data_IF_730091033133
#
_entry.id   IF_730091033133
#
_cell.length_a   1.000
_cell.length_b   1.000
_cell.length_c   1.000
_cell.angle_alpha   90.00
_cell.angle_beta   90.00
_cell.angle_gamma   90.00
#
_symmetry.space_group_name_H-M   'P 1'
#
loop_
_entity.id
_entity.type
_entity.pdbx_description
1 polymer ?
#
# COMPACT_ATOMS: atom_id res chain seq x y z
N UNK A 1 5.48 22.89 4.22
CA UNK A 1 6.43 23.22 6.01
C UNK A 1 5.60 22.52 6.98
N UNK A 2 4.75 23.53 7.35
CA UNK A 2 3.32 22.79 7.70
C UNK A 2 2.44 21.70 8.30
N UNK A 3 3.08 20.86 6.85
CA UNK A 3 2.47 18.95 7.10
C UNK A 3 3.07 18.88 7.41
N UNK A 4 4.63 18.74 7.47
CA UNK A 4 5.67 17.96 7.54
C UNK A 4 5.51 17.90 9.29
N UNK A 5 5.52 19.33 10.20
CA UNK A 5 5.45 19.77 11.00
C UNK A 5 3.89 19.05 11.81
N UNK A 6 2.93 19.02 11.56
CA UNK A 6 1.60 18.49 11.94
C UNK A 6 1.70 16.85 11.76
N UNK A 7 2.60 15.95 10.72
CA UNK A 7 2.65 14.75 10.49
C UNK A 7 4.37 14.65 11.60
N UNK A 8 4.92 15.49 12.30
CA UNK A 8 5.72 15.12 13.20
C UNK A 8 4.67 15.23 14.70
N UNK A 9 4.11 16.17 14.89
CA UNK A 9 3.00 16.24 16.14
C UNK A 9 2.21 15.07 15.60
N UNK A 10 1.76 14.24 15.12
CA UNK A 10 0.69 13.52 14.96
C UNK A 10 1.32 12.08 14.94
N UNK A 11 2.73 11.95 14.94
CA UNK A 11 3.88 11.02 14.94
C UNK A 11 4.33 10.81 16.51
N UNK A 12 4.51 11.91 17.51
CA UNK A 12 4.67 11.86 19.04
C UNK A 12 3.77 11.85 19.22
N UNK A 13 2.02 12.58 19.24
CA UNK A 13 0.89 11.89 19.75
C UNK A 13 0.97 10.50 19.87
N UNK A 14 0.67 9.49 18.79
CA UNK A 14 0.66 8.63 18.61
C UNK A 14 1.95 7.26 19.70
N UNK A 15 3.27 7.85 19.48
CA UNK A 15 3.69 7.31 20.42
C UNK A 15 3.47 7.66 21.92
N UNK A 16 2.98 9.01 21.98
CA UNK A 16 2.86 9.05 23.29
C UNK A 16 1.60 8.25 24.09
N UNK A 17 0.48 8.27 23.45
CA UNK A 17 -0.64 7.28 23.57
C UNK A 17 -0.16 5.74 23.57
N UNK A 18 0.54 5.06 23.18
CA UNK A 18 1.36 3.42 23.32
C UNK A 18 2.14 3.29 24.19
N UNK A 19 2.54 4.42 24.75
CA UNK A 19 3.41 4.75 25.83
C UNK A 19 2.73 5.04 27.40
N UNK A 20 1.58 5.55 27.40
CA UNK A 20 0.57 5.92 28.50
C UNK A 20 -0.06 4.38 28.53
N UNK A 21 -0.62 3.82 27.71
CA UNK A 21 -1.40 1.98 27.83
C UNK A 21 -0.15 1.21 28.65
N UNK A 22 1.23 1.35 28.37
CA UNK A 22 1.91 0.05 28.22
C UNK A 22 2.66 0.50 29.69
N UNK A 23 1.75 1.68 30.63
CA UNK A 23 2.83 2.59 32.47
C UNK A 23 1.26 2.73 32.70
N UNK A 24 0.04 2.48 32.73
CA UNK A 24 -0.68 2.62 33.58
C UNK A 24 -1.33 1.60 34.80
N UNK A 25 0.38 1.46 35.44
CA UNK A 25 0.27 0.48 36.95
C UNK A 25 -0.73 1.74 37.76
N UNK A 26 -1.43 0.22 38.04
CA UNK A 26 -1.99 1.17 39.64
C UNK A 26 -1.22 1.14 40.59
N UNK A 27 -1.24 2.35 41.27
CA UNK A 27 -0.89 2.67 42.29
C UNK A 27 -1.69 1.85 43.49
N UNK A 28 -1.01 1.24 44.08
CA UNK A 28 -1.57 0.85 44.94
C UNK A 28 -1.54 1.69 46.60
N UNK A 29 -2.86 1.91 47.39
CA UNK A 29 -2.28 3.00 48.58
C UNK A 29 -1.57 2.57 49.37
N UNK A 30 -0.67 3.18 49.98
CA UNK A 30 -0.12 2.26 51.39
C UNK A 30 -0.97 1.86 52.06
N UNK A 31 -0.84 0.55 52.87
CA UNK A 31 -1.42 0.01 54.37
C UNK A 31 -0.54 0.76 55.43
N UNK A 32 -1.38 1.72 55.68
CA UNK A 32 -1.12 2.52 57.00
C UNK A 32 -1.39 1.14 58.09
N UNK A 33 -0.41 0.16 58.48
CA UNK A 33 -0.34 -0.29 59.98
C UNK A 33 0.68 1.26 60.98
N UNK A 34 -0.26 1.98 61.26
CA UNK A 34 0.34 3.07 62.27
C UNK A 34 -1.18 3.32 63.62
N UNK A 35 -1.32 2.99 64.72
CA UNK A 35 -1.35 4.09 65.92
C UNK A 35 -2.42 3.20 66.71
N UNK A 36 -1.61 2.32 67.63
CA UNK A 36 -2.46 1.52 68.93
C UNK A 36 -2.75 2.77 69.83
N UNK A 37 -4.30 2.86 69.95
CA UNK A 37 -3.93 3.83 71.45
C UNK A 37 -4.57 5.06 71.52
N UNK A 38 -5.85 5.52 70.97
CA UNK A 38 -6.34 6.43 71.58
C UNK A 38 -8.00 6.45 70.34
N UNK A 39 -9.00 5.51 70.76
CA UNK A 39 -10.06 5.64 70.28
C UNK A 39 -11.15 4.74 70.74
N UNK A 40 -11.09 4.25 71.30
CA UNK A 40 -12.27 3.11 72.05
C UNK A 40 -13.64 3.96 72.18
N UNK A 41 -13.80 4.71 71.86
CA UNK A 41 -15.48 5.16 71.78
C UNK A 41 -16.22 5.79 70.33
N UNK A 42 -15.22 5.46 69.49
CA UNK A 42 -15.78 6.31 68.36
C UNK A 42 -15.85 5.55 66.97
N UNK A 43 -17.23 5.49 66.82
CA UNK A 43 -17.15 4.83 65.52
C UNK A 43 -17.19 5.51 64.40
N UNK A 44 -15.73 4.71 63.64
CA UNK A 44 -15.16 5.18 62.58
C UNK A 44 -16.37 4.54 61.43
N UNK A 45 -16.36 5.97 59.86
CA UNK A 45 -16.87 5.00 58.93
C UNK A 45 -16.19 3.74 58.21
N UNK A 46 -16.51 2.83 58.41
CA UNK A 46 -15.92 1.87 57.57
C UNK A 46 -16.16 2.44 55.99
N UNK A 47 -15.16 2.03 54.74
CA UNK A 47 -15.15 2.51 53.64
C UNK A 47 -15.79 0.97 52.76
N UNK A 48 -16.87 1.28 52.46
CA UNK A 48 -17.04 -0.01 52.13
C UNK A 48 -16.19 -0.58 51.06
N UNK A 49 -15.91 -1.86 50.68
CA UNK A 49 -14.78 -2.95 49.92
C UNK A 49 -15.91 -2.72 48.52
N UNK A 50 -14.82 -2.06 47.64
CA UNK A 50 -14.44 -1.36 46.03
C UNK A 50 -15.12 -3.05 45.57
N UNK A 51 -16.21 -3.62 45.15
CA UNK A 51 -16.72 -4.57 44.84
C UNK A 51 -16.00 -5.59 42.98
N UNK A 52 -14.95 -4.81 42.80
CA UNK A 52 -13.63 -4.60 41.89
C UNK A 52 -12.92 -5.18 42.93
N UNK A 53 -12.67 -5.16 44.49
CA UNK A 53 -11.55 -5.37 44.79
C UNK A 53 -11.67 -6.63 45.94
N UNK A 54 -13.17 -6.07 46.13
CA UNK A 54 -13.93 -7.78 46.97
C UNK A 54 -13.90 -8.89 46.04
N UNK A 55 -13.95 -9.15 45.50
CA UNK A 55 -14.19 -10.40 44.44
C UNK A 55 -12.67 -11.08 44.08
N UNK A 56 -11.85 -11.92 44.73
CA UNK A 56 -10.87 -13.11 44.40
C UNK A 56 -11.11 -13.26 43.11
N UNK A 57 -11.55 -13.49 42.32
CA UNK A 57 -11.89 -13.92 41.44
C UNK A 57 -12.68 -12.80 40.35
N UNK A 58 -12.63 -11.12 40.45
CA UNK A 58 -12.51 -10.53 39.37
C UNK A 58 -11.66 -9.85 39.48
N UNK A 59 -10.45 -10.10 40.18
CA UNK A 59 -9.51 -9.36 40.25
C UNK A 59 -8.21 -10.21 39.42
N UNK A 60 -8.51 -11.56 39.56
CA UNK A 60 -7.56 -12.88 38.81
C UNK A 60 -8.24 -12.70 37.49
N UNK A 61 -9.24 -12.40 37.12
CA UNK A 61 -9.82 -12.74 35.56
C UNK A 61 -9.18 -11.68 35.09
N UNK A 62 -9.29 -9.87 36.08
CA UNK A 62 -8.79 -8.93 35.45
C UNK A 62 -7.17 -8.84 35.75
N UNK A 63 -6.00 -9.89 35.56
CA UNK A 63 -4.77 -9.93 35.71
C UNK A 63 -4.35 -11.16 34.56
N UNK A 64 -5.61 -12.29 34.25
CA UNK A 64 -5.33 -13.32 32.96
C UNK A 64 -5.60 -12.03 32.02
N UNK A 65 -6.42 -11.38 32.00
CA UNK A 65 -6.66 -10.53 30.23
C UNK A 65 -5.71 -9.83 30.09
N UNK A 66 -5.00 -8.97 31.09
CA UNK A 66 -3.62 -8.47 30.87
C UNK A 66 -2.35 -9.04 30.10
N UNK A 67 -2.46 -10.36 31.04
CA UNK A 67 -1.34 -11.44 30.73
C UNK A 67 -1.39 -11.50 29.36
N UNK A 68 -2.87 -12.39 28.90
CA UNK A 68 -3.24 -12.53 27.61
C UNK A 68 -2.52 -11.78 26.61
N UNK A 69 -3.48 -10.41 27.19
CA UNK A 69 -3.44 -9.04 25.99
C UNK A 69 -1.89 -8.91 25.89
N UNK A 70 -1.10 -8.94 26.68
CA UNK A 70 0.50 -8.94 26.71
C UNK A 70 1.05 -9.83 25.73
N UNK A 71 0.39 -10.89 26.32
CA UNK A 71 1.28 -12.05 25.03
C UNK A 71 1.05 -12.49 23.88
N UNK A 72 -0.37 -11.71 23.12
CA UNK A 72 -0.85 -12.02 21.98
C UNK A 72 -0.36 -10.55 21.71
N UNK A 73 -0.08 -9.46 22.25
CA UNK A 73 0.41 -8.44 21.47
C UNK A 73 2.52 -8.78 21.66
N UNK A 74 2.77 -9.97 22.14
CA UNK A 74 4.14 -9.96 22.01
C UNK A 74 4.23 -10.60 20.90
N UNK A 75 2.93 -12.14 20.98
CA UNK A 75 3.17 -13.10 19.70
C UNK A 75 3.36 -12.93 18.37
N UNK A 76 3.20 -11.56 17.97
CA UNK A 76 3.12 -10.89 16.80
C UNK A 76 2.82 -9.80 16.57
N UNK A 77 2.76 -8.87 15.05
CA UNK A 77 2.73 -7.81 14.92
C UNK A 77 1.39 -7.72 14.95
N UNK A 78 0.27 -7.32 15.17
CA UNK A 78 -1.42 -7.44 14.81
C UNK A 78 -1.32 -7.08 13.59
N UNK A 79 -2.92 -7.23 13.15
CA UNK A 79 -2.97 -7.49 11.50
C UNK A 79 -3.48 -5.99 10.49
N UNK A 80 -3.01 -4.94 11.51
CA UNK A 80 -3.22 -3.55 11.14
C UNK A 80 -1.95 -3.59 10.66
N UNK A 81 -0.99 -3.80 12.14
CA UNK A 81 0.54 -3.37 12.00
C UNK A 81 1.09 -4.52 10.57
N UNK A 82 0.62 -5.48 10.51
CA UNK A 82 1.40 -6.26 9.37
C UNK A 82 0.48 -5.68 8.11
N UNK A 83 -1.01 -4.98 7.98
CA UNK A 83 -1.33 -4.35 6.76
C UNK A 83 -0.41 -3.02 6.34
N UNK A 84 -0.36 -2.63 7.39
CA UNK A 84 0.87 -1.34 7.68
C UNK A 84 1.75 -1.12 6.68
N UNK A 85 2.56 -2.27 7.04
CA UNK A 85 4.32 -2.66 6.64
C UNK A 85 4.14 -3.48 5.44
N UNK A 86 3.22 -3.94 5.03
CA UNK A 86 2.66 -4.49 3.46
C UNK A 86 2.70 -3.53 2.92
N UNK A 87 1.55 -1.99 2.90
CA UNK A 87 1.61 -1.29 2.20
C UNK A 87 3.09 -0.60 2.29
N UNK A 88 3.40 -0.28 2.97
CA UNK A 88 4.38 0.71 3.02
C UNK A 88 5.84 0.39 2.66
N UNK A 89 6.13 -1.51 1.77
CA UNK A 89 6.80 -2.01 1.22
C UNK A 89 6.02 -2.03 -0.03
N UNK A 90 5.26 -1.79 -0.54
CA UNK A 90 4.44 -2.17 -1.57
C UNK A 90 4.94 -0.68 -2.56
N UNK A 91 4.76 0.03 -1.41
CA UNK A 91 4.73 1.61 -2.28
C UNK A 91 6.38 2.18 -2.42
N UNK A 92 7.20 0.48 -1.80
CA UNK A 92 8.79 1.18 -1.40
C UNK A 92 9.69 0.50 -3.24
N UNK A 93 8.29 -0.90 -2.83
CA UNK A 93 8.66 -1.64 -4.20
C UNK A 93 8.12 -0.85 -5.72
N UNK A 94 6.57 -0.68 -5.30
CA UNK A 94 6.22 0.06 -6.82
C UNK A 94 7.45 1.43 -7.49
N UNK A 95 7.70 2.20 -6.54
CA UNK A 95 8.77 2.85 -6.61
C UNK A 95 10.31 2.90 -6.92
N UNK A 96 10.55 1.82 -6.80
CA UNK A 96 11.68 1.07 -7.24
C UNK A 96 11.83 0.84 -8.74
N UNK A 97 10.52 0.26 -9.01
CA UNK A 97 10.23 -0.68 -10.05
C UNK A 97 9.67 0.73 -11.29
N UNK A 98 9.53 1.17 -10.98
CA UNK A 98 8.82 2.65 -11.93
C UNK A 98 10.04 2.91 -12.49
N UNK A 99 11.21 2.89 -11.44
CA UNK A 99 12.68 3.76 -11.28
C UNK A 99 13.24 2.93 -12.65
N UNK A 100 12.97 1.72 -12.50
CA UNK A 100 14.72 0.30 -13.39
C UNK A 100 13.11 0.60 -14.47
N UNK A 101 11.97 0.66 -14.45
CA UNK A 101 11.54 0.50 -16.06
C UNK A 101 11.96 1.70 -16.92
N UNK A 102 11.94 3.03 -16.22
CA UNK A 102 12.45 4.20 -16.61
C UNK A 102 13.72 4.16 -17.33
N UNK A 103 14.35 3.57 -16.39
CA UNK A 103 15.92 3.79 -16.85
C UNK A 103 15.85 2.40 -17.87
N UNK A 104 15.14 1.51 -18.09
CA UNK A 104 15.21 0.21 -18.87
C UNK A 104 14.41 0.98 -20.22
N UNK A 105 13.23 2.11 -20.39
CA UNK A 105 12.95 2.80 -21.48
C UNK A 105 13.74 3.58 -21.94
N UNK A 106 14.59 4.11 -20.98
CA UNK A 106 16.14 5.46 -21.64
C UNK A 106 17.18 4.03 -22.08
N UNK A 107 16.80 2.90 -22.34
CA UNK A 107 18.38 1.70 -22.66
C UNK A 107 18.53 2.21 -24.42
N UNK A 108 20.03 2.77 -24.51
CA UNK A 108 19.56 2.47 -26.32
C UNK A 108 19.21 1.50 -26.75
N UNK A 109 18.99 -0.07 -26.65
CA UNK A 109 18.16 -1.18 -27.16
C UNK A 109 16.87 -0.67 -27.18
N UNK A 110 16.29 -0.15 -25.96
CA UNK A 110 14.88 0.92 -25.97
C UNK A 110 14.75 1.34 -27.06
N UNK A 111 15.46 2.24 -27.13
CA UNK A 111 15.45 3.10 -28.29
C UNK A 111 15.64 2.48 -29.84
N UNK A 112 16.03 1.68 -30.27
CA UNK A 112 16.27 1.03 -31.33
C UNK A 112 15.21 -0.01 -31.55
N UNK A 113 14.53 -0.73 -30.55
CA UNK A 113 13.62 -1.28 -30.99
C UNK A 113 12.16 -0.41 -31.04
N UNK A 114 11.98 0.61 -30.68
CA UNK A 114 11.10 1.69 -30.89
C UNK A 114 11.30 2.65 -32.59
N UNK A 115 12.80 2.45 -33.06
CA UNK A 115 12.87 2.78 -34.54
C UNK A 115 12.36 1.76 -35.07
N UNK A 116 12.85 0.57 -34.91
CA UNK A 116 12.26 -0.69 -35.59
C UNK A 116 10.63 -0.99 -35.85
N UNK A 117 10.09 -0.59 -34.79
CA UNK A 117 8.79 -0.52 -35.18
C UNK A 117 7.91 0.39 -35.88
N UNK A 118 8.60 1.55 -35.62
CA UNK A 118 8.31 2.77 -36.30
C UNK A 118 8.37 2.45 -37.85
N UNK A 119 9.78 1.81 -37.90
CA UNK A 119 9.71 1.54 -39.72
C UNK A 119 8.99 0.63 -40.18
N UNK A 120 8.40 -0.46 -38.94
CA UNK A 120 7.66 -1.54 -39.59
C UNK A 120 6.01 -1.37 -39.92
N UNK A 121 5.25 -0.03 -38.81
CA UNK A 121 4.48 0.23 -38.80
C UNK A 121 4.19 1.29 -40.22
N UNK A 122 5.72 2.06 -40.55
CA UNK A 122 5.42 3.07 -41.58
C UNK A 122 5.26 1.75 -43.13
N UNK A 123 6.30 1.05 -43.53
CA UNK A 123 6.12 -0.14 -44.59
C UNK A 123 4.89 -0.77 -44.22
N UNK A 124 3.95 -1.18 -43.25
CA UNK A 124 2.85 -1.78 -43.31
C UNK A 124 1.70 -0.58 -43.97
N UNK A 125 2.06 0.85 -43.89
CA UNK A 125 0.99 1.84 -43.93
C UNK A 125 0.86 1.46 -45.60
N UNK A 126 2.43 1.77 -45.77
CA UNK A 126 2.81 1.68 -47.28
C UNK A 126 2.42 0.67 -48.35
N UNK A 127 2.25 -0.66 -47.77
CA UNK A 127 1.98 -1.92 -48.29
C UNK A 127 0.42 -1.93 -48.36
N UNK A 128 0.02 -1.27 -47.08
CA UNK A 128 -1.99 -1.61 -47.20
C UNK A 128 -2.07 -0.37 -48.03
N UNK A 129 -1.57 0.68 -48.50
CA UNK A 129 -1.87 1.95 -50.16
C UNK A 129 -1.51 1.08 -50.94
N UNK A 130 -0.27 -0.12 -51.40
CA UNK A 130 -0.37 -0.72 -52.47
C UNK A 130 -1.46 -1.95 -52.65
N UNK A 131 -2.08 -2.16 -51.70
CA UNK A 131 -2.84 -3.24 -51.23
C UNK A 131 -4.36 -3.00 -51.16
N UNK A 132 -4.66 -1.46 -51.53
CA UNK A 132 -5.74 -1.12 -51.49
C UNK A 132 -6.89 -1.40 -52.67
N UNK A 133 -6.83 -2.40 -53.69
CA UNK A 133 -7.67 -3.05 -53.95
C UNK A 133 -7.33 -4.22 -54.49
N UNK A 134 -8.07 -5.30 -54.96
CA UNK A 134 -7.92 -6.70 -55.41
C UNK A 134 -6.89 -6.73 -56.74
N UNK A 135 -5.96 -7.66 -56.88
CA UNK A 135 -5.23 -7.90 -57.50
C UNK A 135 -5.65 -8.25 -59.33
N UNK A 136 -7.21 -8.29 -59.35
CA UNK A 136 -7.51 -8.26 -60.35
C UNK A 136 -7.81 -6.57 -60.89
N UNK A 137 -7.97 -5.70 -60.25
CA UNK A 137 -8.22 -3.97 -60.64
C UNK A 137 -6.73 -3.98 -61.04
N UNK A 138 -5.33 -4.10 -60.47
CA UNK A 138 -4.24 -3.79 -61.01
C UNK A 138 -3.73 -4.58 -62.22
N UNK A 139 -4.15 -6.08 -62.25
CA UNK A 139 -3.86 -6.41 -63.66
C UNK A 139 -4.95 -5.98 -65.16
N UNK A 140 -6.17 -5.73 -64.89
CA UNK A 140 -7.10 -4.51 -65.57
C UNK A 140 -6.98 -3.70 -65.70
N UNK A 141 -6.07 -3.05 -65.18
CA UNK A 141 -5.71 -1.46 -66.03
C UNK A 141 -4.20 -1.71 -66.74
N UNK A 142 -3.47 -2.33 -66.01
CA UNK A 142 -1.79 -3.20 -66.58
C UNK A 142 -2.25 -3.62 -67.94
N UNK A 143 -3.43 -4.48 -68.72
CA UNK A 143 -4.01 -4.87 -69.90
C UNK A 143 -4.78 -3.71 -70.67
N UNK A 144 -5.43 -2.60 -69.70
CA UNK A 144 -6.21 -1.37 -70.63
C UNK A 144 -4.70 -0.58 -71.46
N UNK A 145 -3.41 -0.16 -70.11
CA UNK A 145 -2.38 0.18 -70.54
C UNK A 145 -1.74 -0.20 -71.98
N UNK A 146 -1.41 -1.15 -71.81
CA UNK A 146 -0.89 -2.33 -73.18
C UNK A 146 -1.49 -2.14 -74.30
N UNK A 147 -3.12 -2.69 -74.15
CA UNK A 147 -4.14 -2.11 -75.32
C UNK A 147 -4.26 -0.90 -75.89
N UNK A 148 -3.68 0.18 -75.19
CA UNK A 148 -4.06 1.53 -75.93
C UNK A 148 -3.27 1.79 -77.01
N UNK A 149 -1.59 1.28 -76.38
CA UNK A 149 -0.37 1.08 -77.37
C UNK A 149 -0.16 0.59 -78.06
N UNK A 150 -1.02 -0.89 -78.48
CA UNK A 150 -1.56 -2.03 -79.48
C UNK A 150 -2.31 -1.43 -80.62
N UNK A 151 -3.31 -0.41 -80.16
CA UNK A 151 -4.59 0.02 -81.47
C UNK A 151 -3.44 1.19 -82.37
N UNK A 152 -2.67 1.73 -81.81
CA UNK A 152 -2.04 2.61 -82.69
C UNK A 152 -0.89 2.12 -83.80
N UNK A 153 -0.93 1.19 -84.23
CA UNK A 153 -0.20 0.49 -84.95
C UNK A 153 -0.34 -0.45 -86.92
N UNK A 154 -1.36 0.12 -86.94
CA UNK A 154 -2.45 -0.73 -88.20
C UNK A 154 -3.25 0.32 -88.90
N UNK A 155 -2.53 0.83 -89.84
CA UNK A 155 -2.55 1.59 -91.08
C UNK A 155 -1.52 1.00 -92.14
N UNK A 156 -1.59 0.34 -92.89
CA UNK A 156 -0.89 -0.14 -93.94
C UNK A 156 -2.03 -0.72 -94.98
#
# INVERSE_FOLDING_TARGET
LLSLFKYGLWLMQTHQIEQQDRHSKPQAPPSQLQSVEESSNLIRPQKPLNPVTASKSHQELHKELRMTHKRVSQEGKTELQKALEKRKWEQRMKASRDQEEAKKNRSPLHQELLKRHQRLEKLERDKGQQREGPEFLRVKERLRRTAVLDVGGKEV
#
